data_IF_386647943001
#
_entry.id   IF_386647943001
#
_cell.length_a   1.000
_cell.length_b   1.000
_cell.length_c   1.000
_cell.angle_alpha   90.00
_cell.angle_beta   90.00
_cell.angle_gamma   90.00
#
_symmetry.space_group_name_H-M   'P 1'
#
loop_
_entity.id
_entity.type
_entity.pdbx_description
1 polymer ?
#
# COMPACT_ATOMS: atom_id res chain seq x y z
N UNK A 1 19.59 -1.62 -15.86
CA UNK A 1 20.18 -1.44 -14.67
C UNK A 1 19.59 -2.32 -13.12
N UNK A 2 17.85 -2.36 -13.63
CA UNK A 2 17.17 -2.98 -12.77
C UNK A 2 17.32 -5.00 -12.84
N UNK A 3 16.92 -5.26 -13.79
CA UNK A 3 16.97 -6.29 -13.62
C UNK A 3 18.77 -7.65 -12.95
N UNK A 4 19.65 -6.22 -13.28
CA UNK A 4 21.20 -6.81 -12.65
C UNK A 4 20.92 -7.07 -11.76
N UNK A 5 20.05 -5.94 -10.58
CA UNK A 5 19.64 -6.52 -9.39
C UNK A 5 19.14 -6.99 -8.99
N UNK A 6 17.68 -7.59 -9.88
CA UNK A 6 17.10 -8.60 -9.74
C UNK A 6 17.85 -10.05 -9.53
N UNK A 7 18.58 -10.05 -10.67
CA UNK A 7 19.63 -11.29 -10.87
C UNK A 7 20.21 -11.36 -9.54
N UNK A 8 20.97 -9.73 -8.77
CA UNK A 8 21.84 -10.53 -7.54
C UNK A 8 21.30 -10.81 -6.70
N UNK A 9 20.48 -10.28 -6.40
CA UNK A 9 19.27 -10.59 -4.93
C UNK A 9 18.59 -11.97 -5.42
N UNK A 10 18.94 -12.88 -6.41
CA UNK A 10 18.56 -14.29 -6.63
C UNK A 10 17.08 -14.07 -6.91
N UNK A 11 16.16 -13.04 -7.04
CA UNK A 11 15.02 -13.19 -7.54
C UNK A 11 14.04 -13.19 -8.67
N UNK A 12 13.16 -13.76 -8.88
CA UNK A 12 12.09 -14.20 -10.14
C UNK A 12 12.43 -12.95 -10.75
N UNK A 13 12.89 -13.00 -12.34
CA UNK A 13 13.23 -12.29 -13.54
C UNK A 13 11.57 -11.68 -13.97
N UNK A 14 10.80 -11.85 -13.58
CA UNK A 14 8.98 -11.60 -13.23
C UNK A 14 8.89 -10.47 -12.56
N UNK A 15 9.77 -9.97 -11.81
CA UNK A 15 9.79 -8.59 -10.72
C UNK A 15 9.89 -7.77 -11.84
N UNK A 16 8.61 -6.50 -12.13
CA UNK A 16 8.72 -5.80 -12.28
C UNK A 16 8.58 -4.28 -11.31
N UNK A 17 8.98 -2.88 -11.86
CA UNK A 17 8.58 -2.13 -11.09
C UNK A 17 6.92 -1.63 -10.28
N UNK A 18 6.37 -2.54 -11.22
CA UNK A 18 4.64 -2.61 -10.74
C UNK A 18 4.76 -3.43 -9.59
N UNK A 19 5.12 -4.25 -9.92
CA UNK A 19 5.18 -5.47 -8.51
C UNK A 19 5.76 -4.75 -7.13
N UNK A 20 6.69 -4.09 -7.52
CA UNK A 20 7.49 -3.12 -6.49
C UNK A 20 6.63 -1.96 -5.82
N UNK A 21 5.83 -1.36 -6.56
CA UNK A 21 4.53 -0.37 -6.45
C UNK A 21 3.66 -1.39 -5.65
N UNK A 22 3.51 -2.44 -6.96
CA UNK A 22 2.02 -3.11 -5.26
C UNK A 22 2.73 -3.41 -3.70
N UNK A 23 3.50 -4.04 -3.68
CA UNK A 23 4.27 -4.16 -2.37
C UNK A 23 4.71 -2.88 -1.23
N UNK A 24 4.94 -1.72 -2.27
CA UNK A 24 4.57 -0.63 -1.06
C UNK A 24 3.46 0.19 -0.66
N UNK A 25 2.50 -0.44 -2.01
CA UNK A 25 1.00 0.21 -1.44
C UNK A 25 0.56 -0.46 -0.17
N UNK A 26 0.53 -1.96 -0.46
CA UNK A 26 0.19 -2.92 0.39
C UNK A 26 1.02 -2.69 1.60
N UNK A 27 2.30 -2.43 2.22
CA UNK A 27 2.58 -1.65 3.06
C UNK A 27 2.27 -0.70 3.63
N UNK A 28 1.97 0.17 3.25
CA UNK A 28 1.48 1.51 3.21
C UNK A 28 -0.01 1.63 4.53
N UNK A 29 -0.75 0.75 3.36
CA UNK A 29 -1.94 0.35 3.92
C UNK A 29 -1.99 -0.63 5.17
N UNK A 30 -1.37 -1.49 5.24
CA UNK A 30 -1.04 -2.36 6.32
C UNK A 30 -0.57 -1.46 7.40
N UNK A 31 0.03 -0.28 7.16
CA UNK A 31 0.58 0.54 8.58
C UNK A 31 -0.51 1.57 8.97
N UNK A 32 -1.49 1.20 8.36
CA UNK A 32 -2.54 2.35 8.43
C UNK A 32 -2.75 3.63 7.73
N UNK A 33 -1.96 4.04 7.03
CA UNK A 33 -1.92 5.33 6.17
C UNK A 33 -3.03 5.03 4.99
N UNK A 34 -3.46 6.04 5.36
CA UNK A 34 -4.89 6.60 4.32
C UNK A 34 -4.76 6.46 3.34
N UNK A 35 -6.19 5.77 2.21
CA UNK A 35 -5.46 5.79 1.02
C UNK A 35 -5.90 6.53 0.03
N UNK A 36 -6.29 8.10 0.64
CA UNK A 36 -6.02 9.39 0.11
C UNK A 36 -5.09 9.80 -0.19
N UNK A 37 -3.81 9.57 1.14
CA UNK A 37 -2.45 9.95 1.11
C UNK A 37 -1.68 8.90 0.67
N UNK A 38 -2.15 7.92 0.18
CA UNK A 38 -1.09 6.84 -0.24
C UNK A 38 -1.52 7.16 -2.07
N UNK A 39 -2.46 7.32 -2.60
CA UNK A 39 -3.12 7.92 -3.48
C UNK A 39 -1.80 9.35 -4.25
N UNK A 40 -1.75 10.25 -3.06
CA UNK A 40 -1.37 11.13 -3.79
C UNK A 40 0.28 10.77 -3.95
N UNK A 41 0.68 9.99 -2.58
CA UNK A 41 2.08 9.57 -2.93
C UNK A 41 2.46 9.01 -4.50
N UNK A 42 1.84 8.32 -4.60
CA UNK A 42 1.93 6.88 -5.73
C UNK A 42 1.75 7.72 -7.08
N UNK A 43 1.12 8.81 -6.85
CA UNK A 43 0.29 9.33 -8.36
C UNK A 43 -0.86 8.91 -9.22
N UNK A 44 -1.64 8.32 -8.24
CA UNK A 44 -2.58 7.56 -8.84
C UNK A 44 -4.01 8.51 -9.92
N UNK A 45 -3.72 8.68 -10.76
CA UNK A 45 -4.88 9.10 -11.26
C UNK A 45 -6.55 8.55 -10.88
N UNK A 46 -6.44 7.14 -10.64
CA UNK A 46 -8.32 6.89 -10.54
C UNK A 46 -7.60 6.16 -9.28
N UNK A 47 -8.35 6.25 -8.16
CA UNK A 47 -8.91 6.13 -7.03
C UNK A 47 -9.03 4.50 -6.88
N UNK A 48 -9.68 4.12 -8.05
CA UNK A 48 -9.92 2.71 -8.45
C UNK A 48 -8.57 1.43 -7.82
N UNK A 49 -7.52 2.19 -8.40
CA UNK A 49 -6.74 1.26 -8.30
C UNK A 49 -6.14 1.15 -7.00
N UNK A 50 -6.28 2.65 -6.21
CA UNK A 50 -5.77 2.03 -4.87
C UNK A 50 -6.99 1.53 -3.67
N UNK A 51 -8.02 1.57 -3.93
CA UNK A 51 -9.33 0.92 -3.61
C UNK A 51 -8.68 -0.67 -3.39
N UNK A 52 -7.90 -1.43 -4.59
CA UNK A 52 -7.97 -2.46 -4.44
C UNK A 52 -6.96 -3.15 -3.01
N UNK A 53 -6.36 -1.98 -2.39
CA UNK A 53 -5.57 -2.42 -1.03
C UNK A 53 -6.56 -2.40 0.26
N UNK A 54 -8.03 -1.63 -0.11
CA UNK A 54 -8.54 -1.35 1.13
C UNK A 54 -8.60 -2.24 1.87
N UNK A 55 -9.14 -3.81 1.70
CA UNK A 55 -8.89 -4.36 1.95
C UNK A 55 -7.50 -5.18 3.27
N UNK A 56 -6.53 -4.76 2.56
CA UNK A 56 -5.24 -4.98 3.75
C UNK A 56 -5.20 -3.55 4.90
N UNK A 57 -6.35 -2.92 5.10
CA UNK A 57 -5.98 -2.13 6.19
C UNK A 57 -6.13 -2.80 7.20
N UNK A 58 -5.41 -2.25 8.32
CA UNK A 58 -5.66 -3.23 9.60
C UNK A 58 -6.82 -2.84 9.87
N UNK A 59 -7.35 -3.50 11.39
CA UNK A 59 -8.72 -3.26 11.95
C UNK A 59 -9.03 -1.65 12.15
N UNK A 60 -8.65 -0.82 11.67
CA UNK A 60 -8.90 0.84 11.15
C UNK A 60 -9.97 1.39 11.49
N UNK A 61 -11.57 0.21 11.27
CA UNK A 61 -12.62 0.43 11.89
C UNK A 61 -12.90 0.24 13.31
N UNK A 62 -12.15 -0.74 13.99
CA UNK A 62 -12.18 -0.42 15.38
C UNK A 62 -11.31 0.37 16.08
N UNK A 63 -10.25 0.78 15.66
CA UNK A 63 -9.60 1.90 16.15
C UNK A 63 -10.14 3.23 15.91
N UNK A 64 -10.39 3.31 14.66
CA UNK A 64 -11.46 4.56 14.19
C UNK A 64 -12.76 5.10 15.00
N UNK A 65 -12.99 3.90 15.48
CA UNK A 65 -14.58 3.77 16.52
C UNK A 65 -14.11 4.11 17.62
N UNK A 66 -13.05 3.44 18.36
CA UNK A 66 -12.26 3.42 19.76
C UNK A 66 -12.46 4.90 19.58
N UNK A 67 -11.25 5.70 18.64
CA UNK A 67 -11.31 7.00 18.38
C UNK A 67 -12.46 8.17 18.41
N UNK A 68 -13.21 7.69 17.63
CA UNK A 68 -14.13 8.97 17.73
C UNK A 68 -15.48 8.52 18.43
N UNK A 69 -15.27 7.18 19.66
CA UNK A 69 -16.14 7.24 20.86
C UNK A 69 -16.45 7.58 21.96
N UNK A 70 -14.73 7.03 22.52
CA UNK A 70 -13.82 7.41 23.27
C UNK A 70 -13.41 8.78 23.99
N UNK A 71 -13.80 10.06 23.02
CA UNK A 71 -13.70 11.04 23.74
C UNK A 71 -14.49 11.83 24.14
N UNK A 72 -15.50 11.33 24.66
CA UNK A 72 -16.61 11.33 25.18
C UNK A 72 -16.66 11.16 26.86
#
# INVERSE_FOLDING_TARGET
MFKKYVRLAKLFESISFHNLRHTCTSWMVQRGVSLPIVRAVLGHSDVKVTQKYAHLAPDVMKAGIQQAFDGR
#
